data_IF_706360944481
#
_entry.id   IF_706360944481
#
_cell.length_a   1.000
_cell.length_b   1.000
_cell.length_c   1.000
_cell.angle_alpha   90.00
_cell.angle_beta   90.00
_cell.angle_gamma   90.00
#
_symmetry.space_group_name_H-M   'P 1'
#
loop_
_entity.id
_entity.type
_entity.pdbx_description
1 polymer ?
#
# COMPACT_ATOMS: atom_id res chain seq x y z
N UNK A 1 -15.34 8.28 2.84
CA UNK A 1 -14.29 8.16 3.28
C UNK A 1 -13.90 7.53 3.02
N UNK A 2 -12.45 7.15 2.43
CA UNK A 2 -12.08 6.20 1.24
C UNK A 2 -10.82 5.24 2.42
N UNK A 3 -10.59 6.24 3.08
CA UNK A 3 -9.43 5.23 4.21
C UNK A 3 -9.76 5.49 5.17
N UNK A 4 -9.74 5.10 6.28
CA UNK A 4 -10.35 4.97 7.78
C UNK A 4 -9.22 4.46 8.75
N UNK A 5 -9.19 4.98 9.95
CA UNK A 5 -7.99 4.36 10.48
C UNK A 5 -8.99 4.93 12.37
N UNK A 6 -8.22 3.98 13.59
CA UNK A 6 -8.31 4.14 14.59
C UNK A 6 -6.96 3.97 15.62
N UNK A 7 -6.39 5.17 16.07
CA UNK A 7 -4.81 4.68 16.99
C UNK A 7 -5.10 4.17 18.10
N UNK A 8 -4.27 3.31 18.36
CA UNK A 8 -4.48 2.29 19.89
C UNK A 8 -4.38 3.69 20.48
N UNK A 9 -5.21 3.52 21.81
CA UNK A 9 -5.16 4.04 23.17
C UNK A 9 -3.36 4.29 23.55
N UNK A 10 -3.10 5.83 24.22
CA UNK A 10 -1.35 5.83 24.00
C UNK A 10 -0.97 4.62 25.20
N UNK A 11 -1.61 4.61 25.95
CA UNK A 11 -1.33 3.64 27.79
C UNK A 11 -0.92 2.75 27.40
N UNK A 12 -1.79 2.16 26.16
CA UNK A 12 -1.99 0.58 25.77
C UNK A 12 -0.71 0.32 24.54
N UNK A 13 -0.08 1.56 24.06
CA UNK A 13 0.68 1.60 23.09
C UNK A 13 2.31 0.46 23.14
N UNK A 14 2.25 -0.51 23.24
CA UNK A 14 3.34 -1.65 23.31
C UNK A 14 4.19 -0.85 22.62
N UNK A 15 5.20 -0.31 23.56
CA UNK A 15 7.14 -0.30 23.87
C UNK A 15 7.82 -1.49 23.03
N UNK A 16 9.12 -0.74 22.06
CA UNK A 16 10.02 -2.08 21.68
C UNK A 16 11.06 -1.89 22.80
N UNK A 17 11.65 -3.25 22.88
CA UNK A 17 13.36 -3.64 23.10
C UNK A 17 12.99 -4.47 23.93
N UNK A 18 14.32 -4.53 25.06
CA UNK A 18 14.11 -5.25 25.94
C UNK A 18 13.20 -4.56 27.49
N UNK A 19 13.22 -5.80 28.37
CA UNK A 19 12.67 -4.78 29.80
C UNK A 19 13.84 -4.59 30.05
N UNK A 20 13.59 -3.47 30.97
CA UNK A 20 14.72 -2.07 31.31
C UNK A 20 15.17 -1.27 30.35
N UNK A 21 14.98 -1.36 29.36
CA UNK A 21 15.53 -0.30 27.95
C UNK A 21 14.28 -0.39 26.72
N UNK A 22 12.99 0.32 27.18
CA UNK A 22 11.72 0.40 26.52
C UNK A 22 12.02 1.58 25.97
N UNK A 23 11.52 1.69 24.73
CA UNK A 23 11.31 2.85 23.46
C UNK A 23 10.48 2.98 22.83
N UNK A 24 10.07 4.58 22.56
CA UNK A 24 8.89 4.27 21.47
C UNK A 24 10.06 5.65 20.39
N UNK A 25 8.91 5.37 19.26
CA UNK A 25 9.50 6.46 18.18
C UNK A 25 8.18 6.54 17.43
N UNK A 26 8.17 7.64 16.50
CA UNK A 26 6.74 8.55 15.83
C UNK A 26 6.52 7.06 15.47
N UNK A 27 6.91 6.00 14.95
CA UNK A 27 6.41 4.99 14.09
C UNK A 27 5.81 3.58 15.32
N UNK A 28 6.18 3.92 16.07
CA UNK A 28 5.72 2.99 17.66
C UNK A 28 4.03 3.58 18.23
N UNK A 29 4.41 4.85 18.32
CA UNK A 29 3.24 5.38 18.14
C UNK A 29 1.41 5.48 17.53
N UNK A 30 2.11 4.96 16.20
CA UNK A 30 1.02 4.72 15.22
C UNK A 30 0.66 3.84 14.91
N UNK A 31 0.71 2.58 16.48
CA UNK A 31 0.43 1.39 16.61
C UNK A 31 -1.66 1.85 16.58
N UNK A 32 -2.41 0.55 16.08
CA UNK A 32 -3.75 1.37 15.45
C UNK A 32 -3.99 -0.04 14.82
N UNK A 33 -5.70 0.67 13.93
CA UNK A 33 -6.25 0.14 13.12
C UNK A 33 -6.56 0.35 12.02
N UNK A 34 -6.81 0.30 10.89
CA UNK A 34 -6.73 0.88 9.68
C UNK A 34 -7.82 -0.32 8.37
N UNK A 35 -8.35 0.53 7.65
CA UNK A 35 -9.22 -0.13 7.09
C UNK A 35 -9.52 0.80 5.46
N UNK A 36 -9.97 0.17 4.39
CA UNK A 36 -10.42 0.94 3.35
C UNK A 36 -11.71 0.69 2.75
N UNK A 37 -12.75 1.64 2.71
CA UNK A 37 -13.85 1.76 2.41
C UNK A 37 -14.05 1.57 0.73
N UNK A 38 -14.45 -0.07 -0.24
CA UNK A 38 -14.16 0.44 -1.19
C UNK A 38 -15.48 0.12 -2.11
N UNK A 39 -16.70 0.94 -2.05
CA UNK A 39 -17.73 0.69 -2.83
C UNK A 39 -19.08 -0.38 -1.79
N UNK A 40 -18.64 -1.43 -2.25
CA UNK A 40 -19.83 -2.48 -1.03
C UNK A 40 -18.99 -3.06 -0.36
N UNK A 41 -17.14 -3.27 -0.57
CA UNK A 41 -16.15 -3.96 -0.04
C UNK A 41 -15.38 -2.85 1.04
N UNK A 42 -14.76 -3.73 2.01
CA UNK A 42 -13.80 -3.50 2.92
C UNK A 42 -12.49 -4.00 2.75
N UNK A 43 -11.76 -2.91 2.52
CA UNK A 43 -10.22 -3.70 1.99
C UNK A 43 -9.62 -3.44 3.49
N UNK A 44 -8.50 -4.69 3.92
CA UNK A 44 -8.21 -4.90 5.21
C UNK A 44 -8.77 -5.10 6.34
N UNK A 45 -10.08 -5.50 6.10
CA UNK A 45 -11.10 -6.47 6.70
C UNK A 45 -10.90 -7.84 6.81
N UNK A 46 -10.72 -8.45 8.08
CA UNK A 46 -10.51 -9.59 8.41
C UNK A 46 -12.13 -10.27 8.30
N UNK A 47 -11.80 -11.88 7.06
CA UNK A 47 -12.89 -12.72 7.29
C UNK A 47 -13.34 -13.10 8.39
N UNK A 48 -14.97 -13.03 8.82
CA UNK A 48 -15.42 -13.57 10.20
C UNK A 48 -14.72 -14.76 10.71
N UNK A 49 -14.50 -15.84 9.70
CA UNK A 49 -13.85 -17.07 10.19
C UNK A 49 -12.17 -16.94 10.41
N UNK A 50 -11.36 -15.86 10.13
CA UNK A 50 -10.30 -15.78 10.51
C UNK A 50 -10.32 -15.29 11.80
N UNK A 51 -11.21 -14.13 11.99
CA UNK A 51 -11.13 -13.16 13.36
C UNK A 51 -11.10 -14.67 14.47
N UNK A 52 -10.41 -14.31 15.28
CA UNK A 52 -10.60 -14.88 16.93
C UNK A 52 -12.23 -13.90 17.37
N UNK A 53 -12.66 -15.25 18.33
CA UNK A 53 -14.52 -14.67 19.15
C UNK A 53 -13.87 -12.95 19.65
N UNK A 54 -12.66 -12.61 20.14
CA UNK A 54 -12.31 -11.04 20.40
C UNK A 54 -10.95 -10.42 19.45
N UNK A 55 -11.06 -10.90 18.57
CA UNK A 55 -9.97 -10.03 17.55
C UNK A 55 -10.31 -9.03 16.80
N UNK A 56 -9.25 -8.33 16.30
CA UNK A 56 -9.85 -7.17 15.58
C UNK A 56 -10.52 -7.14 14.21
N UNK A 57 -11.16 -6.78 13.95
CA UNK A 57 -12.03 -6.73 12.89
C UNK A 57 -11.17 -6.35 11.64
N UNK A 58 -10.06 -5.22 11.38
CA UNK A 58 -9.50 -4.58 10.31
C UNK A 58 -8.41 -5.21 11.15
N UNK A 59 -7.11 -4.89 9.92
CA UNK A 59 -6.07 -5.09 10.27
C UNK A 59 -5.91 -3.98 11.27
N UNK A 60 -4.84 -4.62 12.33
CA UNK A 60 -4.15 -4.24 13.56
C UNK A 60 -2.86 -3.96 13.23
N UNK A 61 -2.42 -2.95 12.69
CA UNK A 61 -1.00 -2.69 12.49
C UNK A 61 -0.87 -1.34 12.85
N UNK A 62 0.80 -0.72 12.68
CA UNK A 62 1.19 0.50 12.91
C UNK A 62 0.14 1.86 11.33
N UNK A 63 -0.27 2.25 12.01
CA UNK A 63 -0.91 3.52 10.79
C UNK A 63 0.22 3.74 9.83
N UNK A 64 1.27 4.05 10.61
CA UNK A 64 2.48 4.59 9.27
C UNK A 64 2.58 4.06 7.97
N UNK A 65 2.66 2.34 8.13
CA UNK A 65 2.65 1.79 6.75
C UNK A 65 1.65 2.07 5.73
N UNK A 66 0.21 1.79 6.60
CA UNK A 66 -0.70 2.52 5.05
C UNK A 66 -0.30 3.49 4.53
N UNK A 67 0.34 4.57 5.61
CA UNK A 67 0.12 6.29 5.29
C UNK A 67 1.35 6.12 4.21
N UNK A 68 2.80 5.29 4.51
CA UNK A 68 3.62 5.55 3.54
C UNK A 68 3.64 4.70 2.51
N UNK A 69 3.25 3.37 2.30
CA UNK A 69 2.49 2.79 1.13
C UNK A 69 2.10 3.59 0.06
N UNK A 70 0.76 4.40 0.67
CA UNK A 70 0.18 5.17 -0.07
C UNK A 70 0.77 6.53 -0.93
N UNK A 71 1.53 7.05 -0.06
CA UNK A 71 2.38 7.97 -0.29
C UNK A 71 3.33 7.48 -1.31
N UNK A 72 4.35 6.90 -1.00
CA UNK A 72 5.15 6.09 -2.08
C UNK A 72 4.02 6.12 -3.24
N UNK A 73 3.54 5.51 -3.78
CA UNK A 73 2.58 5.19 -4.83
C UNK A 73 1.85 6.44 -5.62
N UNK A 74 1.44 7.12 -5.19
CA UNK A 74 0.40 8.17 -5.07
C UNK A 74 0.73 9.19 -6.22
N UNK A 75 2.20 9.06 -6.76
CA UNK A 75 2.69 9.85 -8.10
C UNK A 75 2.19 9.19 -8.95
N UNK A 76 2.12 8.05 -9.23
CA UNK A 76 2.57 6.69 -10.02
C UNK A 76 1.08 6.36 -9.95
N UNK A 77 -0.01 6.44 -9.20
CA UNK A 77 -1.08 5.59 -8.74
C UNK A 77 -2.18 7.06 -9.93
N UNK A 78 -1.74 8.34 -9.70
CA UNK A 78 -2.21 9.36 -10.20
C UNK A 78 -1.91 9.93 -12.04
N UNK A 79 -0.88 9.31 -12.13
CA UNK A 79 -0.21 9.30 -13.44
C UNK A 79 -1.08 8.39 -14.25
N UNK A 80 -1.66 8.82 -15.51
CA UNK A 80 -2.71 8.23 -16.44
C UNK A 80 -1.53 6.71 -17.33
N UNK A 81 -2.39 5.90 -16.62
CA UNK A 81 -1.85 4.86 -17.87
C UNK A 81 -2.70 5.15 -19.27
N UNK A 82 -1.23 4.43 -19.95
CA UNK A 82 -1.82 4.59 -21.52
C UNK A 82 -2.90 3.55 -22.12
N UNK A 83 -3.98 4.39 -22.73
CA UNK A 83 -5.04 3.79 -22.73
C UNK A 83 -5.18 2.12 -23.46
N UNK A 84 -3.45 2.32 -24.74
CA UNK A 84 -3.46 0.86 -25.14
C UNK A 84 -2.62 -0.33 -24.03
N UNK A 85 -2.16 0.36 -23.05
CA UNK A 85 -1.23 -0.77 -21.56
C UNK A 85 -2.80 -1.10 -20.29
N UNK A 86 -4.19 -0.55 -20.52
CA UNK A 86 -5.07 -0.66 -19.78
C UNK A 86 -5.26 -2.06 -19.79
N UNK A 87 -5.29 -2.84 -20.86
CA UNK A 87 -5.33 -4.29 -20.91
C UNK A 87 -4.27 -5.08 -19.90
N UNK A 88 -3.50 -4.87 -20.06
CA UNK A 88 -2.36 -5.34 -18.93
C UNK A 88 -2.31 -5.00 -18.03
N UNK A 89 -3.13 -3.96 -17.02
CA UNK A 89 -3.41 -3.89 -15.66
C UNK A 89 -3.98 -4.04 -15.03
N UNK A 90 -5.43 -3.90 -16.19
CA UNK A 90 -7.12 -4.23 -15.21
C UNK A 90 -7.45 -5.33 -15.35
N UNK A 91 -8.57 -5.47 -14.60
CA UNK A 91 -9.28 -6.96 -14.55
C UNK A 91 -8.70 -8.02 -14.89
N UNK A 92 -9.43 -8.89 -15.60
CA UNK A 92 -9.55 -10.42 -15.67
C UNK A 92 -8.10 -10.33 -16.93
N UNK A 93 -7.79 -9.53 -17.82
CA UNK A 93 -6.62 -9.48 -18.81
C UNK A 93 -5.32 -8.98 -18.49
N UNK A 94 -5.51 -8.11 -17.40
CA UNK A 94 -4.11 -7.46 -16.62
C UNK A 94 -3.99 -8.89 -15.98
N UNK A 95 -4.55 -9.84 -14.96
CA UNK A 95 -4.36 -10.87 -13.78
C UNK A 95 -3.80 -12.18 -14.97
N UNK A 96 -4.66 -12.13 -15.93
CA UNK A 96 -3.68 -13.27 -17.13
C UNK A 96 -2.32 -12.48 -17.18
N UNK A 97 -2.11 -11.42 -17.65
CA UNK A 97 -0.87 -11.17 -18.11
C UNK A 97 -0.03 -11.18 -16.70
N UNK A 98 -0.30 -10.47 -15.67
CA UNK A 98 0.88 -10.86 -14.58
C UNK A 98 1.14 -12.09 -14.18
N UNK A 99 0.14 -13.48 -14.49
CA UNK A 99 0.62 -14.41 -14.85
C UNK A 99 2.02 -14.84 -15.91
N UNK A 100 1.38 -14.92 -16.99
CA UNK A 100 2.13 -14.28 -18.14
C UNK A 100 3.77 -13.63 -17.55
N UNK A 101 3.70 -12.92 -17.53
CA UNK A 101 4.69 -12.14 -16.74
C UNK A 101 5.73 -12.98 -15.80
N UNK A 102 4.92 -13.73 -14.99
CA UNK A 102 5.81 -14.40 -13.54
C UNK A 102 6.13 -15.97 -14.25
N UNK A 103 5.20 -16.52 -15.58
CA UNK A 103 5.63 -17.51 -15.68
C UNK A 103 7.38 -17.20 -16.99
N UNK A 104 7.22 -15.79 -17.47
CA UNK A 104 8.53 -15.78 -18.08
C UNK A 104 9.47 -14.85 -17.76
N UNK A 105 9.13 -14.73 -16.20
CA UNK A 105 10.39 -14.14 -15.26
C UNK A 105 10.60 -15.65 -15.03
N UNK A 106 9.91 -17.02 -14.43
CA UNK A 106 10.72 -17.92 -14.05
C UNK A 106 11.55 -18.28 -15.13
N UNK A 107 11.09 -18.74 -16.42
CA UNK A 107 11.71 -18.88 -17.96
C UNK A 107 12.95 -18.13 -18.05
N UNK A 108 12.94 -16.96 -18.06
CA UNK A 108 14.31 -16.71 -18.44
C UNK A 108 15.45 -15.68 -17.66
N UNK A 109 14.80 -15.38 -15.86
CA UNK A 109 15.81 -15.04 -15.47
C UNK A 109 16.68 -16.09 -14.60
N UNK A 110 17.70 -15.88 -14.20
CA UNK A 110 18.75 -16.54 -13.67
C UNK A 110 20.11 -15.29 -13.18
N UNK A 111 20.73 -16.02 -12.49
CA UNK A 111 22.02 -15.34 -12.17
C UNK A 111 23.26 -15.07 -13.35
N UNK A 112 22.74 -15.56 -14.15
CA UNK A 112 23.46 -15.58 -15.99
C UNK A 112 22.76 -14.61 -16.83
N UNK A 113 21.64 -14.30 -16.39
CA UNK A 113 20.68 -13.05 -17.06
C UNK A 113 21.62 -12.04 -17.99
N UNK A 114 21.31 -11.42 -19.21
CA UNK A 114 21.94 -11.08 -19.82
C UNK A 114 21.34 -9.14 -19.20
N UNK A 115 21.97 -8.12 -19.33
CA UNK A 115 21.42 -6.89 -19.02
C UNK A 115 19.73 -6.08 -20.06
N UNK A 116 20.01 -7.20 -21.41
CA UNK A 116 18.67 -6.84 -21.99
C UNK A 116 17.51 -7.75 -21.54
N UNK A 117 17.60 -8.88 -20.59
CA UNK A 117 16.79 -9.53 -20.13
C UNK A 117 16.25 -8.94 -18.96
N UNK A 118 17.16 -8.33 -17.86
CA UNK A 118 17.27 -7.62 -16.90
C UNK A 118 15.87 -6.19 -16.77
N UNK A 119 16.40 -5.63 -18.13
CA UNK A 119 16.33 -4.28 -18.63
C UNK A 119 14.58 -4.61 -19.19
N UNK A 120 14.16 -5.93 -19.76
CA UNK A 120 12.80 -6.19 -20.32
C UNK A 120 11.83 -6.54 -19.39
N UNK A 121 12.68 -7.27 -17.93
CA UNK A 121 11.85 -7.61 -16.82
C UNK A 121 11.47 -6.57 -15.84
N UNK A 122 12.34 -5.42 -15.98
CA UNK A 122 11.98 -4.14 -14.59
C UNK A 122 11.14 -3.60 -15.67
N UNK A 123 11.77 -3.01 -16.81
CA UNK A 123 10.32 -2.30 -17.72
C UNK A 123 8.74 -2.90 -17.64
N UNK A 124 8.66 -3.69 -18.12
CA UNK A 124 7.27 -4.64 -17.84
C UNK A 124 7.15 -4.64 -16.68
N UNK A 125 7.19 -5.00 -15.21
CA UNK A 125 7.34 -4.43 -14.19
C UNK A 125 6.68 -3.42 -13.50
N UNK A 126 7.49 -2.26 -13.59
CA UNK A 126 7.00 -1.20 -14.26
C UNK A 126 5.96 -0.90 -13.90
N UNK A 127 5.04 -1.19 -14.81
CA UNK A 127 3.64 -1.54 -14.86
C UNK A 127 2.97 -1.74 -13.96
N UNK A 128 2.86 -2.47 -12.67
CA UNK A 128 2.91 -2.76 -11.85
C UNK A 128 3.36 -2.34 -10.85
N UNK A 129 3.94 -2.44 -10.12
CA UNK A 129 5.51 -2.27 -9.29
C UNK A 129 4.66 -1.42 -8.51
N UNK A 130 5.02 0.10 -9.24
CA UNK A 130 4.88 1.24 -8.38
C UNK A 130 3.19 1.83 -8.08
N UNK A 131 2.63 0.76 -8.81
CA UNK A 131 1.00 1.05 -8.47
C UNK A 131 0.28 -0.19 -7.56
N UNK A 132 1.07 -1.07 -7.19
CA UNK A 132 0.58 -1.99 -6.52
C UNK A 132 1.02 -2.00 -4.87
N UNK A 133 0.00 -2.10 -3.86
CA UNK A 133 0.31 -1.85 -2.40
C UNK A 133 1.54 -2.83 -1.77
N UNK A 134 2.28 -2.13 -1.40
CA UNK A 134 3.38 -3.23 -0.77
C UNK A 134 3.05 -3.46 0.67
N UNK A 135 2.27 -4.59 1.05
CA UNK A 135 1.93 -5.11 2.15
C UNK A 135 2.61 -6.49 2.67
N UNK A 136 3.40 -7.01 1.96
CA UNK A 136 4.31 -8.02 2.62
C UNK A 136 4.74 -7.59 3.98
N UNK A 137 4.40 -6.81 4.93
CA UNK A 137 4.38 -6.77 6.43
C UNK A 137 3.19 -7.16 6.96
N UNK A 138 2.16 -7.84 6.45
CA UNK A 138 0.73 -8.54 6.35
C UNK A 138 1.17 -10.37 6.36
N UNK A 139 0.69 -10.63 7.00
CA UNK A 139 0.32 -11.93 6.91
C UNK A 139 -0.75 -12.71 6.98
N UNK A 140 -1.06 -13.38 6.14
CA UNK A 140 -0.91 -13.14 4.81
C UNK A 140 -0.83 -11.63 3.70
N UNK A 141 -0.29 -11.16 2.86
CA UNK A 141 -0.23 -10.01 2.62
C UNK A 141 -1.70 -9.44 1.79
N UNK A 142 -2.03 -8.24 1.15
CA UNK A 142 -3.01 -8.23 0.44
C UNK A 142 -2.37 -7.64 -0.77
N UNK A 143 -3.73 -8.04 -1.93
CA UNK A 143 -2.97 -7.86 -3.67
C UNK A 143 -4.39 -6.61 -3.67
N UNK A 144 -3.55 -5.24 -3.84
CA UNK A 144 -4.38 -4.30 -4.09
C UNK A 144 -3.54 -3.51 -4.74
N UNK A 145 -4.13 -3.23 -6.22
CA UNK A 145 -3.79 -2.47 -7.35
C UNK A 145 -4.41 -0.80 -7.48
N UNK A 146 -3.88 -0.01 -7.60
CA UNK A 146 -4.00 1.48 -7.76
C UNK A 146 -3.47 2.18 -9.07
N UNK A 147 -4.39 2.23 -10.14
CA UNK A 147 -3.86 2.73 -11.13
C UNK A 147 -5.14 4.17 -12.01
N UNK A 148 -4.66 5.07 -12.57
CA UNK A 148 -5.69 5.94 -12.96
C UNK A 148 -5.69 5.93 -14.69
N UNK A 149 -6.75 6.06 -15.36
CA UNK A 149 -6.93 7.22 -16.06
C UNK A 149 -6.87 8.73 -16.31
N UNK A 150 -7.40 9.29 -17.36
CA UNK A 150 -7.49 10.78 -17.19
C UNK A 150 -8.90 11.30 -16.18
N UNK A 151 -9.34 10.57 -16.15
CA UNK A 151 -10.97 10.73 -15.30
C UNK A 151 -10.69 10.25 -13.96
N UNK A 152 -10.67 9.22 -13.88
CA UNK A 152 -10.76 8.24 -12.68
C UNK A 152 -9.68 7.65 -12.22
N UNK A 153 -9.44 7.13 -10.67
CA UNK A 153 -8.69 6.51 -10.07
C UNK A 153 -9.43 5.09 -9.58
N UNK A 154 -8.86 3.76 -10.35
CA UNK A 154 -9.30 2.11 -9.95
C UNK A 154 -8.67 1.66 -9.12
N UNK A 155 -9.37 1.20 -8.03
CA UNK A 155 -8.97 0.25 -7.13
C UNK A 155 -9.61 -1.10 -7.15
N UNK A 156 -8.28 -1.88 -7.58
CA UNK A 156 -8.72 -3.29 -7.34
C UNK A 156 -8.21 -4.34 -6.85
N UNK A 157 -8.35 -5.57 -5.90
CA UNK A 157 -8.08 -6.25 -5.63
C UNK A 157 -8.23 -8.16 -6.23
N UNK A 158 -7.80 -8.68 -5.33
CA UNK A 158 -7.87 -10.41 -6.10
C UNK A 158 -6.91 -10.86 -4.76
N UNK A 159 -7.65 -11.08 -3.56
CA UNK A 159 -6.71 -11.97 -2.33
C UNK A 159 -7.68 -13.42 -2.05
N UNK A 160 -7.93 -14.31 -3.16
CA UNK A 160 -8.53 -14.98 -3.68
C UNK A 160 -7.35 -16.35 -3.15
N UNK A 161 -5.69 -15.89 -3.46
CA UNK A 161 -5.05 -17.36 -2.88
C UNK A 161 -4.46 -16.53 -1.37
N UNK A 162 -4.80 -15.52 -0.61
CA UNK A 162 -4.73 -15.08 0.79
C UNK A 162 -5.73 -16.02 1.45
N UNK A 163 -4.73 -16.91 2.30
CA UNK A 163 -5.16 -18.05 3.44
C UNK A 163 -4.51 -17.84 4.63
N UNK A 164 -5.52 -18.24 5.75
CA UNK A 164 -5.08 -18.30 6.92
C UNK A 164 -5.70 -19.54 7.39
N UNK A 165 -4.91 -21.13 7.55
CA UNK A 165 -5.55 -21.92 7.78
C UNK A 165 -7.00 -22.74 6.84
N UNK A 166 -6.45 -22.12 5.80
CA UNK A 166 -7.47 -22.81 4.60
C UNK A 166 -8.65 -22.02 4.47
N UNK A 167 -8.68 -20.94 5.31
CA UNK A 167 -9.54 -20.07 5.58
C UNK A 167 -9.26 -19.15 4.43
N UNK A 168 -10.09 -17.81 3.96
CA UNK A 168 -9.91 -16.69 2.99
C UNK A 168 -9.40 -16.11 4.22
N UNK A 169 -8.35 -14.99 3.95
CA UNK A 169 -8.08 -13.97 5.28
C UNK A 169 -8.38 -12.69 5.42
N UNK A 170 -9.03 -12.14 4.23
CA UNK A 170 -9.70 -10.90 3.87
C UNK A 170 -11.16 -11.51 3.80
N UNK A 171 -12.39 -10.26 4.13
CA UNK A 171 -13.41 -10.32 3.47
C UNK A 171 -13.78 -9.98 1.82
N UNK A 172 -12.98 -8.92 1.63
CA UNK A 172 -13.06 -8.40 0.86
C UNK A 172 -11.81 -9.57 -0.49
N UNK A 173 -12.43 -10.75 -0.80
CA UNK A 173 -11.82 -11.56 -1.72
C UNK A 173 -11.66 -10.98 -2.76
N UNK A 174 -12.41 -10.79 -4.02
CA UNK A 174 -11.65 -9.89 -5.39
C UNK A 174 -12.67 -8.85 -5.75
N UNK A 175 -12.56 -8.01 -6.92
CA UNK A 175 -13.58 -7.13 -6.77
C UNK A 175 -12.58 -5.49 -7.31
N UNK A 176 -13.60 -4.39 -7.94
CA UNK A 176 -13.00 -3.32 -8.41
C UNK A 176 -13.70 -2.23 -8.02
N UNK A 177 -13.24 -0.99 -7.72
CA UNK A 177 -13.84 0.25 -7.57
C UNK A 177 -13.27 1.35 -8.08
N UNK A 178 -13.86 2.51 -8.85
CA UNK A 178 -13.13 3.37 -9.13
C UNK A 178 -14.28 4.62 -8.61
N UNK A 179 -13.45 6.09 -8.36
CA UNK A 179 -13.81 7.29 -8.32
C UNK A 179 -13.27 8.15 -9.36
N UNK A 180 -13.49 9.54 -9.25
CA UNK A 180 -12.83 10.54 -10.02
C UNK A 180 -11.67 10.98 -9.48
N UNK A 181 -10.49 11.18 -10.24
CA UNK A 181 -9.24 11.77 -9.47
C UNK A 181 -9.27 12.74 -8.69
N UNK A 182 -10.35 13.43 -8.32
CA UNK A 182 -10.33 14.72 -7.84
C UNK A 182 -11.04 14.03 -6.24
N UNK A 183 -11.59 12.98 -6.58
CA UNK A 183 -12.34 12.77 -5.22
C UNK A 183 -11.69 11.78 -3.92
N UNK A 184 -10.47 10.94 -5.24
CA UNK A 184 -9.25 10.33 -4.77
C UNK A 184 -8.34 11.30 -3.91
N UNK A 185 -7.81 12.13 -4.66
CA UNK A 185 -6.94 13.12 -4.41
C UNK A 185 -7.49 13.86 -2.51
N UNK A 186 -8.80 14.48 -2.45
CA UNK A 186 -9.24 14.92 -1.54
C UNK A 186 -9.58 13.93 0.00
N UNK A 187 -9.73 12.52 -0.83
CA UNK A 187 -9.97 11.25 0.24
C UNK A 187 -8.29 11.08 0.89
N UNK A 188 -7.37 11.12 -0.10
CA UNK A 188 -5.95 11.43 0.29
C UNK A 188 -5.60 12.27 1.29
N UNK A 189 -5.68 13.12 0.97
CA UNK A 189 -5.46 14.66 1.58
C UNK A 189 -6.28 15.36 2.86
N UNK A 190 -7.46 14.16 3.20
CA UNK A 190 -8.06 14.05 4.19
C UNK A 190 -7.42 13.11 5.35
N UNK A 191 -7.61 11.99 4.24
CA UNK A 191 -6.29 10.84 5.21
C UNK A 191 -5.18 11.59 6.09
N UNK A 192 -4.42 12.06 5.28
CA UNK A 192 -2.74 13.04 6.03
C UNK A 192 -3.34 14.02 6.59
N UNK A 193 -4.67 15.06 6.48
CA UNK A 193 -5.11 15.83 7.62
C UNK A 193 -5.65 14.91 8.84
N UNK A 194 -5.92 13.89 8.64
CA UNK A 194 -6.71 12.97 10.44
C UNK A 194 -5.43 12.81 11.29
N UNK A 195 -4.05 11.61 10.25
CA UNK A 195 -3.01 11.21 10.78
C UNK A 195 -2.41 12.16 11.36
N UNK A 196 -2.24 13.48 11.00
CA UNK A 196 -1.21 14.68 11.76
C UNK A 196 -1.68 15.14 12.46
N UNK A 197 -3.26 15.18 12.44
CA UNK A 197 -3.67 16.22 13.73
C UNK A 197 -3.82 15.21 15.20
N UNK A 198 -4.03 13.45 14.81
CA UNK A 198 -4.13 12.87 15.71
C UNK A 198 -2.95 12.50 16.64
N UNK A 199 -1.55 12.54 15.16
CA UNK A 199 -0.14 12.58 16.07
C UNK A 199 0.02 13.92 16.65
N UNK A 200 -0.44 15.01 15.91
CA UNK A 200 -0.11 16.16 16.79
C UNK A 200 -0.75 16.07 18.00
N UNK A 201 -1.83 15.69 18.36
CA UNK A 201 -2.58 15.18 19.94
C UNK A 201 -2.06 14.11 20.90
N UNK A 202 -1.22 13.17 20.55
CA UNK A 202 -0.33 12.01 20.66
C UNK A 202 1.02 12.63 21.08
N UNK A 203 1.59 12.88 20.64
CA UNK A 203 2.66 14.24 20.83
C UNK A 203 2.63 15.05 21.99
N UNK A 204 1.08 15.93 22.41
CA UNK A 204 1.00 16.87 23.14
C UNK A 204 0.53 15.89 24.44
N UNK A 205 0.01 14.68 24.33
CA UNK A 205 -0.06 13.84 25.44
C UNK A 205 1.52 13.09 25.79
N UNK A 206 2.10 12.81 24.97
CA UNK A 206 3.29 12.06 25.62
C UNK A 206 4.38 13.55 26.39
N UNK A 207 4.19 14.75 25.76
CA UNK A 207 4.69 15.66 26.68
C UNK A 207 3.96 16.37 27.79
N UNK A 208 3.06 16.38 27.59
CA UNK A 208 2.63 15.85 29.20
C UNK A 208 2.56 14.92 29.98
N UNK A 209 3.50 13.54 29.34
CA UNK A 209 3.89 12.57 30.51
C UNK A 209 2.47 11.50 30.44
N UNK A 210 1.70 11.61 29.45
CA UNK A 210 1.25 9.80 28.88
C UNK A 210 1.67 8.51 29.32
N UNK A 211 3.00 8.75 28.97
CA UNK A 211 3.85 7.31 29.08
C UNK A 211 4.02 6.61 30.33
N UNK A 212 4.26 5.82 30.59
CA UNK A 212 5.12 5.10 31.72
C UNK A 212 6.65 5.43 32.12
N UNK A 213 6.87 6.09 32.91
CA UNK A 213 8.28 6.67 33.24
C UNK A 213 9.50 5.44 32.51
N UNK A 214 9.17 4.66 32.62
CA UNK A 214 10.44 3.18 32.56
C UNK A 214 10.40 3.49 30.85
N UNK A 215 9.32 4.13 29.78
CA UNK A 215 9.34 4.67 28.56
C UNK A 215 10.41 5.82 27.98
N UNK A 216 11.21 5.24 27.17
CA UNK A 216 11.84 6.61 27.02
C UNK A 216 11.80 7.01 25.56
N UNK A 217 11.81 7.88 25.20
CA UNK A 217 11.23 8.84 23.76
C UNK A 217 12.27 10.06 23.69
N UNK A 218 12.47 10.35 22.62
CA UNK A 218 12.74 11.39 22.11
C UNK A 218 11.82 12.36 22.02
N UNK A 219 11.44 13.45 23.02
CA UNK A 219 10.46 14.21 22.32
C UNK A 219 10.78 15.60 21.34
N UNK A 220 12.04 15.87 21.36
CA UNK A 220 12.91 16.96 20.70
C UNK A 220 12.34 16.17 18.96
N UNK A 221 12.84 15.11 18.62
CA UNK A 221 13.46 13.98 18.00
C UNK A 221 11.95 14.02 17.36
N UNK A 222 10.94 13.57 18.02
CA UNK A 222 9.44 13.22 17.59
C UNK A 222 8.90 14.56 16.70
N UNK A 223 8.88 15.59 17.93
CA UNK A 223 8.12 16.67 16.70
C UNK A 223 8.61 17.04 15.74
N UNK A 224 10.04 16.77 15.73
CA UNK A 224 10.96 17.07 14.21
C UNK A 224 10.31 16.22 13.29
N UNK A 225 10.14 15.30 13.56
CA UNK A 225 10.18 13.74 12.61
C UNK A 225 8.70 13.99 12.02
N UNK A 226 7.54 14.34 13.02
CA UNK A 226 6.53 15.12 13.03
C UNK A 226 6.18 15.87 12.11
N UNK A 227 6.38 17.05 12.11
CA UNK A 227 7.06 18.14 11.25
C UNK A 227 7.39 18.15 9.60
N UNK A 228 8.41 17.45 9.57
CA UNK A 228 9.11 16.68 8.49
C UNK A 228 7.98 15.49 7.94
N UNK A 229 7.54 14.95 8.27
CA UNK A 229 6.58 13.69 7.42
C UNK A 229 5.54 14.35 6.88
N UNK A 230 5.25 15.41 7.67
CA UNK A 230 3.44 16.30 7.63
C UNK A 230 3.92 17.19 6.48
N UNK A 231 5.21 17.29 6.13
CA UNK A 231 5.68 18.55 4.91
C UNK A 231 5.18 17.23 3.89
N UNK A 232 5.50 16.29 3.78
CA UNK A 232 5.98 15.73 2.52
C UNK A 232 4.77 15.40 1.13
N UNK A 233 3.31 15.96 1.75
CA UNK A 233 2.33 15.79 1.16
C UNK A 233 2.62 16.73 -0.01
N UNK A 234 2.39 18.12 0.10
CA UNK A 234 2.41 18.48 -1.07
C UNK A 234 3.35 18.47 -2.22
N UNK A 235 4.61 18.38 -1.75
CA UNK A 235 6.08 17.90 -2.50
C UNK A 235 5.30 16.61 -3.35
N UNK A 236 4.68 15.49 -2.47
CA UNK A 236 5.05 14.54 -3.24
C UNK A 236 3.38 14.67 -4.47
N UNK A 237 2.69 15.01 -4.34
CA UNK A 237 0.67 15.36 -4.74
C UNK A 237 1.43 16.46 -5.84
N UNK A 238 2.71 17.13 -5.70
CA UNK A 238 3.07 18.21 -6.64
C UNK A 238 4.14 16.81 -7.80
N UNK A 239 4.86 16.58 -7.59
CA UNK A 239 5.65 15.21 -8.28
C UNK A 239 4.95 14.41 -9.26
N UNK A 240 5.16 14.79 -11.07
CA UNK A 240 4.66 14.54 -12.24
C UNK A 240 5.90 12.95 -12.35
N UNK A 241 5.84 12.05 -12.28
CA UNK A 241 6.00 10.82 -12.74
C UNK A 241 6.52 11.17 -13.98
N UNK A 242 7.62 10.77 -14.21
CA UNK A 242 8.17 10.67 -15.78
C UNK A 242 9.02 9.29 -15.84
N UNK A 243 7.34 8.37 -16.22
CA UNK A 243 7.71 6.95 -16.41
C UNK A 243 7.85 7.08 -18.37
N UNK A 244 8.94 5.92 -18.37
CA UNK A 244 9.09 5.98 -19.84
C UNK A 244 8.26 5.11 -20.53
N UNK A 245 6.75 5.53 -20.99
CA UNK A 245 5.99 4.71 -21.11
C UNK A 245 6.16 3.44 -22.41
N UNK A 246 7.06 4.25 -23.21
CA UNK A 246 7.65 3.33 -24.49
C UNK A 246 8.10 2.39 -24.28
N UNK A 247 9.05 2.32 -23.00
CA UNK A 247 10.16 1.34 -22.48
C UNK A 247 9.44 0.22 -21.95
N UNK A 248 8.51 0.82 -21.49
CA UNK A 248 7.43 0.16 -20.43
C UNK A 248 6.29 -0.66 -21.66
N UNK A 249 6.40 0.17 -22.62
CA UNK A 249 4.98 -0.54 -23.81
C UNK A 249 5.80 -1.79 -24.61
N UNK A 250 6.87 -1.76 -24.87
CA UNK A 250 8.16 -2.37 -25.63
C UNK A 250 8.17 -3.48 -24.58
N UNK A 251 8.27 -3.60 -23.56
CA UNK A 251 8.76 -4.63 -23.02
C UNK A 251 7.59 -5.38 -22.55
N UNK A 252 6.14 -4.74 -22.09
CA UNK A 252 4.89 -5.34 -21.72
C UNK A 252 4.48 -6.40 -23.59
N UNK A 253 5.00 -5.71 -24.35
CA UNK A 253 4.79 -6.31 -25.60
C UNK A 253 5.71 -7.67 -25.94
N UNK A 254 6.92 -7.43 -25.49
CA UNK A 254 7.99 -8.58 -25.89
C UNK A 254 7.67 -9.47 -25.47
N UNK A 255 6.96 -9.47 -23.82
CA UNK A 255 6.77 -10.78 -23.09
C UNK A 255 5.40 -11.60 -23.57
N UNK A 256 4.51 -10.26 -23.57
CA UNK A 256 2.79 -10.82 -24.20
C UNK A 256 3.35 -11.82 -25.55
N UNK A 257 4.43 -11.02 -26.51
CA UNK A 257 4.55 -11.75 -27.98
C UNK A 257 5.44 -13.20 -27.99
N UNK A 258 6.62 -13.72 -26.41
CA UNK A 258 7.10 -14.93 -26.31
C UNK A 258 5.95 -15.98 -25.54
N UNK A 259 4.99 -14.99 -25.14
CA UNK A 259 3.91 -16.21 -24.35
C UNK A 259 2.77 -16.56 -25.16
N UNK A 260 2.51 -16.16 -26.80
CA UNK A 260 2.05 -16.58 -27.29
C UNK A 260 2.09 -17.81 -27.89
N UNK A 261 0.78 -18.41 -28.19
CA UNK A 261 1.55 -20.07 -28.59
C UNK A 261 1.85 -20.20 -29.74
N UNK A 262 2.95 -20.42 -30.44
CA UNK A 262 3.09 -20.24 -31.91
C UNK A 262 2.21 -20.61 -32.94
N UNK A 263 1.81 -19.92 -33.20
CA UNK A 263 0.45 -19.91 -34.52
C UNK A 263 0.87 -20.36 -35.56
#
# INVERSE_FOLDING_TARGET
MLIDFELTPIEKVMPWGQPDNHSLSWFGLTEGRYWMNVGADVLFEYSERVRPNDGDRYCDYYVARIFEDLMNMLPSVLEPVPQDLIKYISGKSGREWAKTYEFWSEKNLDDSSGDEIWDTWDNANSLLRDRSMETGYLSPSTSILMWSDEDDVYIEWDNSDKFVDGVPAWSAISGSFHLPREEFVMEVEAFHMRVFTQMKSRIDQVASGALRPEIQIDLPGLIAENEQRQGKFAPILGKREVTSWDEIRSAVLEIASDAAPNA
#
